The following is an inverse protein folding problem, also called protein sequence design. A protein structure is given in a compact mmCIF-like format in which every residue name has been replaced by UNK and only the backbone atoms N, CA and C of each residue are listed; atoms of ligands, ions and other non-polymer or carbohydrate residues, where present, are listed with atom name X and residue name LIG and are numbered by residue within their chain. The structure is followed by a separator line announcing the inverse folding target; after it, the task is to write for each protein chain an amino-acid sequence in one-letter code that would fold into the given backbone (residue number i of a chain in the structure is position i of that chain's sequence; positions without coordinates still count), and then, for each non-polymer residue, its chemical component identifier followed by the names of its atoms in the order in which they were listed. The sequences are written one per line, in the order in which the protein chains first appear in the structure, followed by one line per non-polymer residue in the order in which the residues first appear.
data_IF_139252393874
#
_entry.id   IF_139252393874
#
_cell.length_a   1.000
_cell.length_b   1.000
_cell.length_c   1.000
_cell.angle_alpha   90.00
_cell.angle_beta   90.00
_cell.angle_gamma   90.00
#
_symmetry.space_group_name_H-M   'P 1'
#
loop_
_entity.id
_entity.type
_entity.pdbx_description
1 polymer ?
#
# COMPACT_ATOMS: atom_id res chain seq x y z
N UNK A 1 5.53 -2.01 7.60
CA UNK A 1 4.98 -2.02 9.27
C UNK A 1 6.39 -1.87 10.06
N UNK A 2 7.01 -3.06 9.86
CA UNK A 2 8.42 -2.38 10.96
C UNK A 2 8.97 -1.34 11.02
N UNK A 3 9.17 -0.32 10.62
CA UNK A 3 9.73 1.15 10.48
C UNK A 3 8.55 1.49 11.72
N UNK A 4 6.86 1.42 11.11
CA UNK A 4 6.01 2.08 11.82
C UNK A 4 5.92 1.60 13.16
N UNK A 5 6.23 -0.08 13.52
CA UNK A 5 6.08 -0.24 15.05
C UNK A 5 7.31 0.00 15.76
N UNK A 6 8.34 0.53 15.07
CA UNK A 6 9.64 1.36 16.00
C UNK A 6 9.11 2.74 16.03
N UNK A 7 8.30 3.41 14.89
CA UNK A 7 8.11 4.91 15.58
C UNK A 7 6.66 4.59 16.17
N UNK A 8 5.94 3.70 16.45
CA UNK A 8 4.96 3.51 17.25
C UNK A 8 5.36 3.35 18.87
N UNK A 9 6.41 2.74 19.43
CA UNK A 9 6.90 2.13 20.17
C UNK A 9 8.36 3.62 20.92
N UNK A 10 8.32 4.25 19.67
CA UNK A 10 9.19 5.50 20.05
C UNK A 10 8.64 6.21 19.40
N UNK A 11 7.79 7.22 19.93
CA UNK A 11 7.07 8.70 18.47
C UNK A 11 8.55 9.51 18.71
N UNK A 12 9.67 9.72 18.89
CA UNK A 12 10.88 10.32 18.61
C UNK A 12 11.42 10.36 17.52
N UNK A 13 11.50 8.79 17.31
CA UNK A 13 12.09 8.16 16.23
C UNK A 13 11.48 8.66 14.67
N UNK A 14 11.82 9.95 14.76
CA UNK A 14 11.68 10.42 13.54
C UNK A 14 12.30 9.74 12.10
N UNK A 15 13.59 9.28 12.49
CA UNK A 15 13.90 8.43 11.14
C UNK A 15 13.02 6.90 11.00
N UNK A 16 12.80 6.50 11.47
CA UNK A 16 11.58 5.21 11.51
C UNK A 16 10.79 5.68 10.94
N UNK A 17 10.04 6.73 11.14
CA UNK A 17 8.65 6.99 11.07
C UNK A 17 9.10 7.58 9.36
N UNK A 18 9.79 7.91 8.66
CA UNK A 18 10.49 9.00 7.73
C UNK A 18 10.80 7.47 6.81
N UNK A 19 11.40 6.49 7.29
CA UNK A 19 12.07 4.82 6.53
C UNK A 19 10.26 4.54 6.26
N UNK A 20 9.55 4.27 6.82
CA UNK A 20 8.06 3.99 7.19
C UNK A 20 7.50 4.65 6.10
N UNK A 21 7.11 6.01 5.80
CA UNK A 21 7.04 6.45 4.64
C UNK A 21 7.76 6.06 3.31
N UNK A 22 8.98 6.33 3.33
CA UNK A 22 9.68 6.40 2.26
C UNK A 22 9.51 4.76 1.77
N UNK A 23 9.22 3.68 2.54
CA UNK A 23 9.34 2.32 2.20
C UNK A 23 7.68 1.77 1.24
N UNK A 24 6.78 3.06 2.10
CA UNK A 24 4.88 3.15 1.65
C UNK A 24 5.47 3.32 0.45
N UNK A 25 6.23 4.56 0.30
CA UNK A 25 5.77 5.45 -1.56
C UNK A 25 6.51 4.26 -2.11
N UNK A 26 7.85 3.69 -1.83
CA UNK A 26 8.77 2.70 -2.98
C UNK A 26 7.04 1.82 -3.62
N UNK A 27 7.20 0.71 -2.25
CA UNK A 27 5.93 -0.09 -2.46
C UNK A 27 4.78 0.39 -3.33
N UNK A 28 4.19 1.19 -2.99
CA UNK A 28 3.29 1.87 -4.21
C UNK A 28 3.65 2.14 -5.22
N UNK A 29 4.88 3.02 -5.56
CA UNK A 29 4.90 3.33 -7.09
C UNK A 29 5.57 1.73 -7.67
N UNK A 30 5.99 1.04 -7.08
CA UNK A 30 5.88 -0.52 -7.69
C UNK A 30 5.32 -0.86 -7.77
N UNK A 31 3.59 -1.12 -6.96
CA UNK A 31 3.03 -1.89 -7.95
C UNK A 31 2.11 -1.03 -9.08
N UNK A 32 1.80 0.56 -8.93
CA UNK A 32 1.12 1.25 -9.50
C UNK A 32 2.04 1.08 -10.96
N UNK A 33 3.58 1.40 -10.74
CA UNK A 33 4.54 1.10 -12.15
C UNK A 33 5.02 -0.07 -12.03
N UNK A 34 5.11 -1.09 -12.60
CA UNK A 34 6.27 -1.65 -12.17
C UNK A 34 7.40 -1.78 -13.22
N UNK A 35 6.81 -1.46 -14.39
CA UNK A 35 7.90 -1.59 -15.54
C UNK A 35 8.95 -0.27 -15.10
N UNK A 36 8.89 0.57 -14.22
CA UNK A 36 9.46 1.73 -14.09
C UNK A 36 9.30 2.74 -15.26
N UNK A 37 8.91 2.09 -15.86
CA UNK A 37 8.88 3.32 -17.35
C UNK A 37 7.72 4.53 -17.65
N UNK A 38 8.23 5.88 -17.20
CA UNK A 38 6.97 6.58 -17.07
C UNK A 38 6.91 7.41 -18.33
N UNK A 39 7.60 6.93 -19.59
CA UNK A 39 7.45 7.46 -21.20
C UNK A 39 6.14 7.17 -21.12
N UNK A 40 4.89 6.21 -21.28
CA UNK A 40 4.27 5.36 -21.62
C UNK A 40 2.82 5.89 -20.41
N UNK A 41 2.95 7.03 -19.80
CA UNK A 41 2.10 7.58 -18.81
C UNK A 41 0.96 8.78 -19.44
N UNK A 42 2.00 9.13 -20.72
CA UNK A 42 0.95 10.38 -21.86
C UNK A 42 0.03 10.76 -21.00
N UNK A 43 -1.16 11.11 -21.55
CA UNK A 43 -2.08 11.78 -21.00
C UNK A 43 -2.50 11.21 -19.64
N UNK A 44 -1.94 10.05 -19.47
CA UNK A 44 -3.04 9.39 -17.99
C UNK A 44 -1.89 9.31 -16.69
N UNK A 45 -0.72 10.08 -17.05
CA UNK A 45 0.35 10.63 -15.96
C UNK A 45 -0.67 11.14 -14.51
N UNK A 46 -1.56 12.01 -14.83
CA UNK A 46 -2.31 12.26 -13.45
C UNK A 46 -3.00 10.83 -12.79
N UNK A 47 -3.83 10.05 -13.16
CA UNK A 47 -3.99 9.00 -12.65
C UNK A 47 -3.12 7.91 -12.07
N UNK A 48 -1.69 7.63 -12.75
CA UNK A 48 -1.24 7.46 -12.30
C UNK A 48 -0.30 7.66 -11.02
N UNK A 49 0.28 8.86 -11.22
CA UNK A 49 0.40 9.68 -10.07
C UNK A 49 -0.76 9.65 -8.58
N UNK A 50 -1.52 9.99 -8.92
CA UNK A 50 -3.12 10.24 -8.19
C UNK A 50 -3.23 8.51 -7.26
N UNK A 51 -2.89 7.90 -8.26
CA UNK A 51 -3.27 6.60 -7.60
C UNK A 51 -2.33 6.10 -6.56
N UNK A 52 -0.67 6.18 -7.21
CA UNK A 52 0.57 6.14 -6.41
C UNK A 52 0.45 6.67 -4.85
N UNK A 53 -0.20 8.09 -5.33
CA UNK A 53 0.24 8.59 -3.84
C UNK A 53 -1.33 7.99 -2.38
N UNK A 54 -2.44 8.06 -3.44
CA UNK A 54 -3.56 7.12 -2.74
C UNK A 54 -3.09 5.96 -1.46
N UNK A 55 -2.49 5.24 -3.00
CA UNK A 55 -2.33 3.63 -2.22
C UNK A 55 -0.84 3.56 -1.32
N UNK A 56 0.09 4.76 -1.52
CA UNK A 56 0.54 4.91 -0.30
C UNK A 56 -0.23 5.10 1.00
N UNK A 57 -1.05 6.48 0.89
CA UNK A 57 -1.82 7.19 1.84
C UNK A 57 -2.36 5.68 2.20
N UNK A 58 -2.98 4.70 2.04
CA UNK A 58 -3.22 3.40 2.40
C UNK A 58 -2.53 2.28 3.01
N UNK A 59 -1.67 2.54 2.65
CA UNK A 59 -0.53 1.38 3.39
C UNK A 59 -0.30 2.01 4.51
N UNK A 60 0.18 3.58 4.11
CA UNK A 60 0.49 4.43 5.66
C UNK A 60 -0.56 4.27 6.72
N UNK A 61 -1.43 4.30 6.53
CA UNK A 61 -2.88 4.26 7.54
C UNK A 61 -3.05 2.77 8.31
N UNK A 62 -2.82 1.58 7.39
CA UNK A 62 -2.65 0.24 7.72
C UNK A 62 -1.71 0.15 8.68
N UNK A 63 -0.40 0.51 8.29
CA UNK A 63 0.72 0.03 9.53
C UNK A 63 0.40 0.98 10.47
N UNK A 64 0.10 2.25 10.76
CA UNK A 64 0.02 3.14 12.07
C UNK A 64 -1.81 2.66 12.64
N UNK A 65 -2.47 2.60 12.11
CA UNK A 65 -3.84 2.39 12.87
C UNK A 65 -4.01 1.20 13.27
N UNK A 66 -3.47 0.00 12.55
CA UNK A 66 -3.59 -1.83 13.00
C UNK A 66 -2.15 -1.80 13.56
N UNK A 67 -2.35 -1.53 15.10
CA UNK A 67 -1.10 -2.82 15.67
C UNK A 67 -0.67 -4.07 15.64
N UNK A 68 0.37 -4.50 15.65
CA UNK A 68 0.87 -5.85 15.03
C UNK A 68 0.08 -6.71 16.37
N UNK A 69 -0.32 -7.57 16.12
CA UNK A 69 -0.62 -9.02 16.64
C UNK A 69 0.00 -9.15 17.52
N UNK A 70 -0.38 -9.55 18.51
CA UNK A 70 0.86 -10.55 19.40
C UNK A 70 1.45 -11.92 19.29
N UNK A 71 0.64 -12.46 18.33
CA UNK A 71 1.01 -14.07 17.93
C UNK A 71 1.49 -14.11 16.95
N UNK A 72 0.53 -13.29 15.41
CA UNK A 72 0.61 -13.40 14.26
C UNK A 72 0.74 -11.77 13.59
N UNK A 73 2.10 -11.05 13.69
CA UNK A 73 2.23 -9.50 13.59
C UNK A 73 2.11 -9.00 12.75
N UNK A 74 1.69 -10.10 11.21
CA UNK A 74 1.96 -9.14 10.17
C UNK A 74 0.31 -10.09 9.40
N UNK A 75 -0.68 -10.73 10.12
CA UNK A 75 -1.77 -11.84 9.21
C UNK A 75 -2.92 -10.37 9.23
N UNK A 76 -2.67 -9.04 9.73
CA UNK A 76 -3.81 -7.88 9.63
C UNK A 76 -3.16 -6.93 8.64
N UNK A 77 -1.62 -7.38 8.34
CA UNK A 77 -1.07 -6.06 7.55
C UNK A 77 -0.40 -6.22 6.59
N UNK A 78 -1.26 -7.22 5.76
CA UNK A 78 -0.68 -7.62 4.25
C UNK A 78 -1.02 -6.82 3.51
N UNK A 79 -0.73 -7.13 1.95
CA UNK A 79 -0.98 -6.63 0.79
C UNK A 79 -2.91 -6.59 -0.11
N UNK A 80 -3.10 -7.95 0.34
CA UNK A 80 -4.84 -8.19 0.76
C UNK A 80 -5.35 -7.75 1.76
N UNK A 81 -4.94 -7.20 2.23
CA UNK A 81 -5.76 -5.88 3.69
C UNK A 81 -5.96 -4.40 3.12
N UNK A 82 -4.85 -4.36 2.31
CA UNK A 82 -4.75 -3.25 1.32
C UNK A 82 -5.97 -2.87 0.41
N UNK A 83 -6.03 -3.72 0.11
CA UNK A 83 -7.05 -4.35 -1.38
C UNK A 83 -8.19 -4.27 -1.16
N UNK A 84 -8.64 -4.61 0.19
CA UNK A 84 -10.14 -5.14 1.32
C UNK A 84 -10.19 -3.63 1.26
N UNK A 85 -9.24 -3.12 2.30
CA UNK A 85 -9.64 -1.38 2.45
C UNK A 85 -9.99 -0.56 1.34
N UNK A 86 -8.96 -0.59 0.42
CA UNK A 86 -9.24 0.38 -0.79
C UNK A 86 -10.74 0.22 -1.36
N UNK A 87 -11.33 -1.33 -1.12
CA UNK A 87 -12.18 -1.57 -1.61
C UNK A 87 -13.87 -0.98 -0.82
N UNK A 88 -13.97 -1.11 0.14
CA UNK A 88 -14.25 -0.50 1.79
C UNK A 88 -14.34 0.43 1.41
N UNK A 89 -13.22 1.62 0.74
CA UNK A 89 -13.48 3.15 0.99
C UNK A 89 -13.44 3.64 -0.37
N UNK A 90 -14.15 2.75 -1.56
CA UNK A 90 -14.64 2.65 -2.50
C UNK A 90 -16.16 3.08 -2.46
N UNK A 91 -17.07 2.61 -0.96
CA UNK A 91 -18.16 2.51 -1.20
C UNK A 91 -18.48 4.33 -0.83
N UNK A 92 -19.86 4.20 -1.23
CA UNK A 92 -20.33 5.38 -0.81
C UNK A 92 -21.00 5.54 0.31
N UNK A 93 -20.26 7.05 1.05
CA UNK A 93 -20.82 7.13 2.36
C UNK A 93 -22.07 7.66 2.58
N UNK A 94 -22.86 7.64 3.99
CA UNK A 94 -24.22 8.08 4.18
C UNK A 94 -23.87 9.52 4.28
N UNK A 95 -22.75 10.33 4.19
CA UNK A 95 -23.00 11.61 3.42
C UNK A 95 -22.82 11.91 2.22
N UNK A 96 -23.94 12.25 1.82
CA UNK A 96 -24.02 12.67 0.11
C UNK A 96 -22.69 13.72 -0.57
N UNK A 97 -22.44 13.45 -1.49
CA UNK A 97 -21.28 13.68 -2.23
C UNK A 97 -20.07 13.03 -1.76
N UNK A 98 -20.05 12.26 -0.44
CA UNK A 98 -18.53 11.69 -0.16
C UNK A 98 -18.54 10.48 0.28
N UNK A 99 -17.35 10.24 -0.52
CA UNK A 99 -16.92 8.68 -0.13
C UNK A 99 -16.37 8.17 1.35
N UNK A 100 -16.11 7.00 1.46
CA UNK A 100 -15.66 6.71 2.93
C UNK A 100 -14.45 7.00 2.95
N UNK A 101 -13.29 7.16 1.71
CA UNK A 101 -11.98 7.70 1.64
C UNK A 101 -12.08 9.31 2.21
N UNK A 102 -12.95 9.75 1.60
CA UNK A 102 -12.81 11.30 2.26
C UNK A 102 -12.96 11.80 3.19
N UNK A 103 -14.18 10.53 4.14
CA UNK A 103 -14.41 10.91 5.18
C UNK A 103 -13.27 10.80 6.43
N UNK A 104 -12.78 9.37 5.66
CA UNK A 104 -11.90 8.96 6.59
C UNK A 104 -10.69 9.93 6.43
N UNK A 105 -10.43 10.59 5.53
CA UNK A 105 -9.30 11.56 5.55
C UNK A 105 -9.59 12.92 6.19
N UNK A 106 -10.98 13.23 6.27
CA UNK A 106 -11.16 14.20 6.90
C UNK A 106 -11.21 14.44 8.80
N UNK A 107 -11.03 13.10 9.13
CA UNK A 107 -11.18 12.70 10.34
C UNK A 107 -9.25 13.21 10.72
N UNK A 108 -8.31 12.42 9.99
CA UNK A 108 -7.34 12.90 9.97
C UNK A 108 -6.33 14.39 10.04
N UNK A 109 -5.56 14.60 11.26
CA UNK A 109 -5.38 15.72 11.21
C UNK A 109 -4.88 16.65 9.96
N UNK A 110 -4.66 18.07 9.85
CA UNK A 110 -4.32 18.53 8.47
C UNK A 110 -2.85 18.07 8.07
N UNK A 111 -2.07 18.72 8.89
CA UNK A 111 -0.75 17.42 8.56
C UNK A 111 -0.05 16.70 8.49
N UNK A 112 -1.28 15.09 8.43
CA UNK A 112 -1.41 13.81 8.31
C UNK A 112 -0.40 13.76 7.86
N UNK A 113 0.27 12.97 7.22
CA UNK A 113 1.34 12.58 6.05
C UNK A 113 0.65 11.60 4.93
N UNK A 114 -0.38 10.64 5.66
CA UNK A 114 -1.71 10.15 4.64
C UNK A 114 -2.61 11.07 3.96
N UNK A 115 -2.89 12.10 4.29
CA UNK A 115 -3.67 13.23 3.84
C UNK A 115 -2.79 13.63 2.71
N UNK A 116 -1.72 14.28 2.93
CA UNK A 116 -0.72 14.87 2.01
C UNK A 116 -0.43 14.19 0.55
N UNK A 117 0.34 12.56 0.92
CA UNK A 117 -0.18 11.90 -0.08
C UNK A 117 -1.29 11.57 -0.90
N UNK A 118 -2.19 11.63 -0.17
CA UNK A 118 -3.88 11.27 -0.99
C UNK A 118 -4.31 12.45 -1.44
N UNK A 119 -3.42 13.99 -1.31
CA UNK A 119 -3.59 14.94 -1.61
C UNK A 119 -4.11 15.27 -3.32
N UNK A 120 -3.54 14.67 -4.55
CA UNK A 120 -3.96 14.84 -5.55
C UNK A 120 -5.55 14.03 -6.06
N UNK A 121 -5.88 12.68 -5.22
CA UNK A 121 -6.91 12.01 -5.60
C UNK A 121 -7.92 13.15 -4.25
N UNK A 122 -7.74 13.17 -3.70
CA UNK A 122 -8.56 14.32 -2.78
C UNK A 122 -9.36 15.03 -3.57
N UNK A 123 -8.30 16.00 -4.31
CA UNK A 123 -8.82 17.37 -4.98
C UNK A 123 -9.24 16.98 -6.22
N UNK A 124 -9.22 15.97 -6.41
CA UNK A 124 -9.74 15.17 -7.83
C UNK A 124 -11.76 15.40 -8.06
N UNK A 125 -12.31 15.08 -9.22
CA UNK A 125 -13.46 15.62 -9.40
C UNK A 125 -14.27 14.12 -8.87
N UNK A 126 -15.23 14.17 -8.77
CA UNK A 126 -15.63 12.24 -7.87
C UNK A 126 -15.30 11.42 -9.22
N UNK A 127 -15.70 11.36 -10.12
CA UNK A 127 -15.40 10.78 -11.54
C UNK A 127 -14.07 10.22 -11.51
N UNK A 128 -13.12 11.36 -11.03
CA UNK A 128 -11.81 10.99 -11.65
C UNK A 128 -11.31 10.21 -10.72
N UNK A 129 -12.16 10.51 -9.62
CA UNK A 129 -11.21 9.64 -7.76
C UNK A 129 -11.56 8.44 -7.93
N UNK A 130 -12.97 7.95 -8.72
CA UNK A 130 -13.62 6.58 -9.05
C UNK A 130 -12.26 6.02 -10.09
N UNK A 131 -11.87 6.86 -11.23
CA UNK A 131 -11.10 6.30 -11.70
C UNK A 131 -9.52 5.86 -11.42
N UNK A 132 -9.36 6.77 -10.32
CA UNK A 132 -7.84 6.88 -9.40
C UNK A 132 -8.01 5.61 -8.73
N UNK A 133 -9.39 5.33 -8.10
CA UNK A 133 -9.27 3.71 -6.91
C UNK A 133 -9.72 3.25 -7.99
N UNK A 134 -10.14 2.72 -8.95
CA UNK A 134 -10.21 1.67 -10.13
C UNK A 134 -8.90 1.08 -10.70
N UNK A 135 -8.17 2.49 -10.73
CA UNK A 135 -6.55 1.97 -11.65
C UNK A 135 -5.98 1.15 -9.71
N UNK A 136 -5.89 1.81 -9.17
CA UNK A 136 -5.13 1.05 -7.77
C UNK A 136 -6.04 -0.73 -7.18
N UNK A 137 -7.49 -0.58 -7.77
CA UNK A 137 -7.23 -2.02 -7.49
C UNK A 137 -7.52 -3.07 -8.82
N UNK A 138 -7.18 -2.49 -9.94
CA UNK A 138 -6.81 -2.88 -11.17
C UNK A 138 -5.30 -3.55 -10.85
N UNK A 139 -4.17 -2.90 -10.13
CA UNK A 139 -3.12 -3.58 -9.81
C UNK A 139 -2.89 -3.96 -8.88
N UNK A 140 -3.85 -3.94 -7.73
CA UNK A 140 -4.10 -4.87 -6.61
C UNK A 140 -4.32 -6.02 -6.76
N UNK A 141 -4.86 -6.87 -8.13
CA UNK A 141 -5.60 -7.78 -8.49
C UNK A 141 -4.41 -8.84 -8.50
N UNK A 142 -3.13 -8.62 -8.84
CA UNK A 142 -1.79 -9.58 -9.35
C UNK A 142 -1.86 -10.16 -7.75
N UNK A 143 -2.20 -9.36 -6.59
CA UNK A 143 -2.14 -9.82 -5.30
C UNK A 143 -3.25 -11.11 -4.60
N UNK A 144 -4.47 -10.87 -5.79
CA UNK A 144 -5.47 -12.06 -5.27
C UNK A 144 -5.50 -12.92 -5.52
N UNK A 145 -4.27 -13.97 -6.26
CA UNK A 145 -3.75 -15.49 -6.24
C UNK A 145 -3.93 -16.21 -4.93
N UNK A 146 -5.18 -17.13 -5.11
CA UNK A 146 -5.09 -17.65 -3.73
C UNK A 146 -3.29 -18.78 -2.86
N UNK A 147 -2.55 -18.57 -4.28
CA UNK A 147 -1.05 -19.22 -3.55
C UNK A 147 -0.16 -18.29 -3.52
N UNK A 148 -0.80 -16.69 -3.87
CA UNK A 148 0.19 -15.94 -3.31
C UNK A 148 -0.12 -15.72 -2.11
N UNK A 149 -1.74 -15.36 -1.84
CA UNK A 149 -1.93 -15.37 -1.22
C UNK A 149 -1.45 -15.83 0.49
N UNK A 150 -1.23 -16.97 0.26
CA UNK A 150 -0.43 -18.07 1.23
C UNK A 150 0.69 -17.75 1.42
N UNK A 151 1.65 -17.34 0.90
CA UNK A 151 3.02 -16.50 1.03
C UNK A 151 2.82 -15.40 1.69
N UNK A 152 1.84 -14.12 0.91
CA UNK A 152 1.80 -12.87 1.40
C UNK A 152 1.49 -12.54 2.72
N UNK A 153 0.35 -13.40 2.91
CA UNK A 153 -0.95 -12.72 4.09
C UNK A 153 -0.66 -13.53 5.78
N UNK A 154 0.42 -14.61 5.79
CA UNK A 154 1.26 -14.95 7.11
C UNK A 154 2.75 -14.35 7.08
N UNK A 155 3.26 -14.40 8.85
CA UNK A 155 4.30 -14.13 9.36
C UNK A 155 5.56 -14.45 8.18
N UNK A 156 6.48 -13.81 8.15
CA UNK A 156 7.71 -14.45 7.33
C UNK A 156 8.36 -15.40 8.21
N UNK A 157 8.87 -16.54 7.74
CA UNK A 157 9.91 -17.14 8.18
C UNK A 157 11.79 -16.27 7.95
N UNK A 158 11.50 -15.39 7.16
CA UNK A 158 12.48 -14.80 6.47
C UNK A 158 12.75 -13.49 7.33
N UNK A 159 13.97 -13.41 8.30
CA UNK A 159 13.84 -12.25 8.86
C UNK A 159 15.41 -11.51 8.35
N UNK A 160 14.67 -10.31 7.48
CA UNK A 160 16.03 -9.81 6.77
C UNK A 160 17.16 -9.23 7.18
N UNK A 161 16.90 -8.91 8.70
CA UNK A 161 18.11 -8.42 9.34
C UNK A 161 18.96 -9.85 9.73
N UNK A 162 18.52 -10.65 10.27
CA UNK A 162 18.99 -12.46 10.37
C UNK A 162 19.74 -12.63 8.98
N UNK A 163 19.43 -12.86 7.94
CA UNK A 163 19.90 -12.71 6.58
C UNK A 163 20.81 -11.91 6.43
N UNK A 164 20.66 -10.66 6.76
CA UNK A 164 22.14 -9.72 5.89
C UNK A 164 23.00 -9.58 7.18
N UNK A 165 22.79 -10.60 8.61
CA UNK A 165 23.68 -10.31 9.59
C UNK A 165 24.57 -11.72 9.67
N UNK A 166 23.88 -12.55 8.50
CA UNK A 166 24.54 -14.19 9.04
C UNK A 166 25.15 -14.57 7.66
N UNK A 167 25.88 -15.39 6.92
CA UNK A 167 25.94 -16.09 5.90
C UNK A 167 25.49 -16.90 5.55
N UNK A 168 23.90 -16.48 4.44
CA UNK A 168 23.13 -17.53 4.22
C UNK A 168 22.74 -17.06 3.47
N UNK A 169 21.68 -17.92 2.22
CA UNK A 169 20.86 -17.97 1.17
C UNK A 169 20.11 -18.40 0.99
N UNK A 170 18.92 -17.39 -0.15
CA UNK A 170 17.77 -17.93 -0.08
C UNK A 170 17.32 -18.63 -1.49
N UNK A 171 16.93 -19.45 -1.30
CA UNK A 171 16.37 -20.18 -2.64
C UNK A 171 14.75 -19.83 -2.71
N UNK A 172 14.37 -19.21 -3.80
CA UNK A 172 13.19 -18.73 -4.62
C UNK A 172 12.56 -20.38 -5.76
N UNK A 173 11.76 -20.89 -5.37
CA UNK A 173 11.29 -21.86 -6.10
C UNK A 173 10.23 -21.27 -6.84
N UNK A 174 10.42 -21.16 -7.88
CA UNK A 174 9.32 -20.20 -8.45
C UNK A 174 8.21 -21.36 -9.29
N UNK A 175 7.08 -21.38 -9.59
CA UNK A 175 5.97 -22.60 -10.61
C UNK A 175 6.85 -21.97 -11.83
N UNK A 176 6.99 -22.96 -12.62
CA UNK A 176 7.22 -23.09 -14.32
C UNK A 176 6.09 -22.42 -15.24
N UNK A 177 5.54 -21.43 -14.89
CA UNK A 177 4.38 -20.46 -15.45
C UNK A 177 4.95 -20.56 -17.23
N UNK A 178 4.47 -21.19 -18.05
CA UNK A 178 4.19 -20.92 -19.65
C UNK A 178 4.43 -19.11 -20.15
N UNK A 179 5.85 -18.95 -19.80
CA UNK A 179 5.98 -17.73 -19.96
C UNK A 179 5.65 -17.43 -21.90
N UNK A 180 5.03 -18.51 -22.06
CA UNK A 180 4.52 -18.47 -23.59
C UNK A 180 3.53 -17.77 -23.63
N UNK A 181 3.55 -16.35 -23.83
CA UNK A 181 2.68 -15.20 -24.05
C UNK A 181 2.70 -13.97 -24.34
N UNK A 182 3.14 -13.81 -25.48
CA UNK A 182 3.35 -12.06 -26.52
C UNK A 182 3.92 -11.40 -25.42
#
# INVERSE_FOLDING_TARGET
NRYMDIARKDPKNLAARAKAEKYAKILAKTIVNPDGDDSNRGQNAFFYDAAEGLLTSVILMLAEFLPPDKEHPQERRHIVSVFKLVQDLLEPSKVKGKSHFQLLMSKLPPDHKARWFAGAALNSAEQAMASVMSTVLSRLNAFLDSELEQVLCFDSVIDAEKFASEKSAIFLILPEEDTTKN
#
